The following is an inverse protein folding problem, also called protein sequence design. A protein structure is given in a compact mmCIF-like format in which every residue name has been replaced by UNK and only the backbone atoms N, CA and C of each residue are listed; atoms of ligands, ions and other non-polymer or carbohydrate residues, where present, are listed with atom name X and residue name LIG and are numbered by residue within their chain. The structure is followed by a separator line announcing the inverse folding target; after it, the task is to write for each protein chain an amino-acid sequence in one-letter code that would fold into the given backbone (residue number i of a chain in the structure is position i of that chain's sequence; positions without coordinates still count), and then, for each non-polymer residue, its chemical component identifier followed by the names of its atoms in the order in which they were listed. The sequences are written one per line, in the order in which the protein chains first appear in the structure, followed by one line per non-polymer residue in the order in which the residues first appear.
data_IF_898529860598
#
_entry.id   IF_898529860598
#
_cell.length_a   1.000
_cell.length_b   1.000
_cell.length_c   1.000
_cell.angle_alpha   90.00
_cell.angle_beta   90.00
_cell.angle_gamma   90.00
#
_symmetry.space_group_name_H-M   'P 1'
#
loop_
_entity.id
_entity.type
_entity.pdbx_description
1 polymer ?
#
# COMPACT_ATOMS: atom_id res chain seq x y z
N UNK A 1 -14.48 -16.93 8.06
CA UNK A 1 -13.23 -17.40 8.13
C UNK A 1 -12.16 -17.43 7.56
N UNK A 2 -12.21 -18.22 6.70
CA UNK A 2 -10.76 -18.36 5.38
C UNK A 2 -10.53 -16.87 5.00
N UNK A 3 -11.39 -16.10 4.59
CA UNK A 3 -10.70 -14.54 3.89
C UNK A 3 -10.01 -14.10 4.65
N UNK A 4 -10.64 -13.79 5.99
CA UNK A 4 -9.43 -13.06 7.28
C UNK A 4 -8.10 -13.90 7.30
N UNK A 5 -8.04 -15.27 6.90
CA UNK A 5 -6.91 -15.72 7.55
C UNK A 5 -5.89 -15.56 6.23
N UNK A 6 -6.54 -15.40 5.00
CA UNK A 6 -5.79 -14.94 3.96
C UNK A 6 -5.32 -13.85 3.81
N UNK A 7 -5.95 -13.12 4.12
CA UNK A 7 -5.18 -11.67 4.08
C UNK A 7 -4.70 -11.19 6.00
N UNK A 8 -4.27 -12.16 6.59
CA UNK A 8 -3.10 -11.71 7.26
C UNK A 8 -2.00 -12.64 6.58
N UNK A 9 -2.15 -13.56 5.76
CA UNK A 9 -0.47 -14.30 5.11
C UNK A 9 0.21 -13.63 4.18
N UNK A 10 -1.34 -12.71 3.19
CA UNK A 10 -1.34 -11.78 2.26
C UNK A 10 -0.16 -10.31 2.78
N UNK A 11 -0.59 -10.12 4.15
CA UNK A 11 -0.10 -8.67 4.63
C UNK A 11 1.39 -8.85 4.53
N UNK A 12 2.22 -10.01 5.41
CA UNK A 12 3.58 -9.70 5.20
C UNK A 12 4.28 -10.01 3.73
N UNK A 13 3.68 -10.19 3.01
CA UNK A 13 4.53 -11.00 1.59
C UNK A 13 4.11 -9.41 0.66
N UNK A 14 3.02 -8.59 0.72
CA UNK A 14 2.73 -7.59 0.12
C UNK A 14 4.08 -6.26 0.74
N UNK A 15 3.93 -6.46 1.92
CA UNK A 15 5.04 -5.96 2.94
C UNK A 15 6.48 -5.46 2.38
N UNK A 16 7.04 -7.10 2.25
CA UNK A 16 8.16 -7.45 1.69
C UNK A 16 8.57 -6.88 0.46
N UNK A 17 7.11 -6.79 -0.54
CA UNK A 17 7.79 -6.14 -1.60
C UNK A 17 7.58 -5.13 -1.81
N UNK A 18 6.76 -4.56 -0.98
CA UNK A 18 7.41 -3.02 -0.80
C UNK A 18 8.35 -2.38 -0.14
N UNK A 19 8.59 -3.09 0.77
CA UNK A 19 10.35 -2.73 1.36
C UNK A 19 10.79 -3.31 -0.10
N UNK A 20 11.07 -4.45 -0.50
CA UNK A 20 12.08 -4.43 -1.96
C UNK A 20 12.02 -3.05 -3.13
N UNK A 21 10.70 -2.76 -3.11
CA UNK A 21 10.69 -2.00 -3.99
C UNK A 21 10.92 -0.22 -3.71
N UNK A 22 11.13 0.08 -2.71
CA UNK A 22 11.43 0.48 -2.12
C UNK A 22 10.81 1.94 -1.61
N UNK A 23 9.30 1.64 -1.98
CA UNK A 23 8.23 2.46 -2.52
C UNK A 23 7.92 3.60 -1.56
N UNK A 24 8.65 3.73 -0.32
CA UNK A 24 8.45 5.10 0.46
C UNK A 24 9.33 5.74 0.15
N UNK A 25 10.55 5.68 -0.12
CA UNK A 25 11.69 6.40 -0.67
C UNK A 25 11.03 6.79 -2.19
N UNK A 26 10.71 6.37 -3.03
CA UNK A 26 10.34 6.77 -4.43
C UNK A 26 9.12 8.01 -4.07
N UNK A 27 8.09 7.49 -3.36
CA UNK A 27 7.12 8.04 -3.08
C UNK A 27 7.89 9.87 -2.71
N UNK A 28 8.58 9.57 -1.41
CA UNK A 28 9.07 10.39 -0.93
C UNK A 28 9.76 11.25 -2.31
N UNK A 29 10.71 10.84 -3.25
CA UNK A 29 11.02 11.39 -4.05
C UNK A 29 10.75 12.62 -5.24
N UNK A 30 9.27 11.83 -5.31
CA UNK A 30 8.18 12.17 -6.52
C UNK A 30 7.08 13.21 -6.17
N UNK A 31 6.59 12.68 -4.66
CA UNK A 31 6.04 13.49 -3.74
C UNK A 31 5.80 13.68 -2.66
N UNK A 32 7.60 14.58 -2.02
CA UNK A 32 7.61 14.99 -1.32
C UNK A 32 6.57 15.92 0.10
N UNK A 33 6.98 16.18 0.84
CA UNK A 33 5.98 17.01 1.60
C UNK A 33 6.05 18.24 2.00
N UNK A 34 6.31 19.10 1.02
CA UNK A 34 6.64 20.23 1.27
C UNK A 34 5.63 20.88 1.94
N UNK A 35 3.74 20.71 1.96
CA UNK A 35 3.30 21.55 2.91
C UNK A 35 2.88 21.37 4.06
N UNK A 36 4.39 20.44 4.56
CA UNK A 36 4.39 20.22 6.01
C UNK A 36 3.17 19.46 6.35
N UNK A 37 2.52 18.29 5.58
CA UNK A 37 1.13 17.20 6.00
C UNK A 37 1.26 16.76 7.31
N UNK A 38 0.42 16.58 8.42
CA UNK A 38 1.08 15.55 9.69
C UNK A 38 1.42 14.10 9.05
N UNK A 39 0.53 13.74 8.30
CA UNK A 39 0.70 12.61 7.35
C UNK A 39 1.26 12.25 6.12
N UNK A 40 2.77 12.41 5.99
CA UNK A 40 3.71 12.51 4.80
C UNK A 40 3.19 11.67 3.33
N UNK A 41 2.41 12.27 2.36
CA UNK A 41 2.23 11.82 1.12
C UNK A 41 2.82 10.08 0.90
N UNK A 42 3.81 9.74 0.88
CA UNK A 42 4.69 8.91 0.53
C UNK A 42 4.07 7.51 1.96
N UNK A 43 4.19 7.82 2.81
CA UNK A 43 3.19 7.17 3.84
C UNK A 43 1.88 7.06 3.61
N UNK A 44 0.74 8.22 2.95
CA UNK A 44 -0.47 7.76 2.57
C UNK A 44 -0.70 6.54 1.67
N UNK A 45 0.41 6.73 0.70
CA UNK A 45 0.38 5.75 -0.75
C UNK A 45 0.72 5.01 -0.43
N UNK A 46 1.39 4.91 0.28
CA UNK A 46 1.87 2.99 0.94
C UNK A 46 0.72 2.52 1.65
N UNK A 47 0.29 3.50 2.52
CA UNK A 47 -0.91 2.86 3.23
C UNK A 47 -1.97 2.38 2.30
N UNK A 48 -2.16 2.83 0.94
CA UNK A 48 -3.15 2.94 -0.35
C UNK A 48 -3.03 1.70 -0.37
N UNK A 49 -1.73 1.15 -0.78
CA UNK A 49 -1.20 0.79 -1.99
C UNK A 49 -1.52 -1.09 -0.91
N UNK A 50 -0.54 -1.11 0.34
CA UNK A 50 -1.57 -2.05 1.33
C UNK A 50 -2.80 -2.38 1.46
N UNK A 51 -3.59 -1.45 1.64
CA UNK A 51 -5.23 -1.71 1.67
C UNK A 51 -5.81 -2.21 0.20
N UNK A 52 -4.72 -1.66 -0.87
CA UNK A 52 -5.63 -2.45 -2.29
C UNK A 52 -5.35 -3.90 -2.45
N UNK A 53 -3.82 -4.17 -2.29
CA UNK A 53 -3.60 -5.76 -2.02
C UNK A 53 -3.84 -6.70 -1.18
N UNK A 54 -4.46 -6.13 0.53
CA UNK A 54 -4.50 -7.15 1.31
C UNK A 54 -6.49 -7.31 1.07
N UNK A 55 -6.86 -6.16 0.27
CA UNK A 55 -8.29 -5.73 0.61
C UNK A 55 -9.10 -7.54 -0.54
N UNK A 56 -10.02 -8.08 0.19
CA UNK A 56 -10.58 -9.29 0.12
C UNK A 56 -11.96 -8.73 -1.33
N UNK A 57 -11.76 -7.47 -1.27
CA UNK A 57 -12.87 -7.23 -2.82
C UNK A 57 -11.81 -6.15 -3.52
N UNK A 58 -12.03 -6.78 -4.96
CA UNK A 58 -11.20 -5.80 -5.61
C UNK A 58 -11.52 -4.23 -6.04
N UNK A 59 -10.63 -3.16 -5.41
CA UNK A 59 -10.87 -2.50 -5.49
C UNK A 59 -10.95 -1.54 -6.69
N UNK A 60 -10.26 -1.88 -7.70
CA UNK A 60 -10.27 -1.67 -9.19
C UNK A 60 -11.52 -2.38 -10.04
N UNK A 61 -12.45 -2.38 -10.64
CA UNK A 61 -13.11 -2.31 -11.41
C UNK A 61 -12.34 -2.87 -12.93
N UNK A 62 -11.81 -4.32 -13.09
CA UNK A 62 -11.20 -4.53 -13.86
C UNK A 62 -12.66 -4.46 -15.00
N UNK A 63 -12.89 -3.29 -16.22
CA UNK A 63 -13.80 -3.28 -17.03
C UNK A 63 -13.12 -4.47 -18.28
N UNK A 64 -13.85 -6.02 -18.66
CA UNK A 64 -13.13 -6.86 -19.72
C UNK A 64 -13.58 -5.77 -20.86
#
# INVERSE_FOLDING_TARGET
MDTKIKSVEILPLVKYDMEGFELARLFDKFVPNHSGAEIAPAQVLCTMIMNIMVSTTPLYWLHD
#
